data_IF_321452543447
#
_entry.id   IF_321452543447
#
_cell.length_a   1.000
_cell.length_b   1.000
_cell.length_c   1.000
_cell.angle_alpha   90.00
_cell.angle_beta   90.00
_cell.angle_gamma   90.00
#
_symmetry.space_group_name_H-M   'P 1'
#
loop_
_entity.id
_entity.type
_entity.pdbx_description
1 polymer ?
#
# COMPACT_ATOMS: atom_id res chain seq x y z
N UNK A 1 -20.86 -5.81 -2.36
CA UNK A 1 -20.09 -6.57 -2.13
C UNK A 1 -19.65 -7.51 -0.93
N UNK A 2 -19.32 -8.82 -1.11
CA UNK A 2 -19.35 -9.16 -0.25
C UNK A 2 -18.10 -9.56 0.20
N UNK A 3 -16.81 -9.13 1.05
CA UNK A 3 -15.62 -9.31 1.93
C UNK A 3 -16.00 -10.68 2.65
N UNK A 4 -15.10 -11.55 2.05
CA UNK A 4 -14.90 -12.57 3.10
C UNK A 4 -13.42 -12.59 3.79
N UNK A 5 -13.47 -12.71 5.07
CA UNK A 5 -12.30 -12.88 5.91
C UNK A 5 -11.05 -13.70 5.40
N UNK A 6 -9.74 -13.48 5.10
CA UNK A 6 -9.17 -14.80 5.19
C UNK A 6 -9.68 -16.40 5.64
N UNK A 7 -9.06 -17.34 4.98
CA UNK A 7 -9.64 -18.68 4.97
C UNK A 7 -9.86 -19.71 4.06
N UNK A 8 -9.79 -20.76 4.30
CA UNK A 8 -10.19 -21.93 2.91
C UNK A 8 -11.88 -21.94 2.94
N UNK A 9 -12.53 -21.92 1.92
CA UNK A 9 -13.55 -21.75 1.74
C UNK A 9 -13.70 -23.17 0.77
N UNK A 10 -15.48 -23.60 0.86
CA UNK A 10 -16.27 -25.02 0.13
C UNK A 10 -17.06 -23.78 -0.65
N UNK A 11 -17.01 -23.91 -1.90
CA UNK A 11 -18.67 -23.73 -2.99
C UNK A 11 -18.46 -24.49 -4.13
N UNK A 12 -20.08 -24.16 -4.38
CA UNK A 12 -20.68 -24.64 -5.40
C UNK A 12 -22.10 -23.41 -6.07
N UNK A 13 -21.45 -23.68 -7.56
CA UNK A 13 -22.16 -22.64 -8.01
C UNK A 13 -23.74 -23.51 -8.25
N UNK A 14 -25.05 -22.80 -8.79
CA UNK A 14 -25.80 -23.20 -9.27
C UNK A 14 -26.18 -22.98 -10.20
N UNK A 15 -26.40 -23.84 -11.43
CA UNK A 15 -26.16 -23.53 -13.10
C UNK A 15 -27.77 -24.27 -13.33
N UNK A 16 -28.55 -23.53 -14.12
CA UNK A 16 -30.16 -23.96 -14.14
C UNK A 16 -30.73 -24.53 -13.17
N UNK A 17 -30.62 -24.39 -11.58
CA UNK A 17 -31.47 -25.19 -10.33
C UNK A 17 -30.56 -26.54 -9.90
N UNK A 18 -29.42 -26.52 -11.27
CA UNK A 18 -28.49 -27.61 -10.16
C UNK A 18 -26.95 -27.50 -9.51
N UNK A 19 -26.89 -28.01 -8.42
CA UNK A 19 -25.48 -27.70 -8.10
C UNK A 19 -24.58 -28.41 -8.80
N UNK A 20 -23.26 -27.52 -9.11
CA UNK A 20 -22.28 -27.53 -10.15
C UNK A 20 -21.14 -27.34 -9.40
N UNK A 21 -20.00 -27.67 -10.04
CA UNK A 21 -18.88 -27.37 -9.78
C UNK A 21 -17.73 -26.90 -10.94
N UNK A 22 -17.00 -26.00 -10.83
CA UNK A 22 -15.95 -25.58 -11.94
C UNK A 22 -14.54 -27.07 -11.81
N UNK A 23 -14.39 -27.81 -13.46
CA UNK A 23 -13.34 -28.37 -13.11
C UNK A 23 -11.79 -27.83 -13.57
N UNK A 24 -11.79 -26.79 -13.92
CA UNK A 24 -10.78 -25.91 -14.23
C UNK A 24 -10.19 -24.99 -12.71
N UNK A 25 -11.22 -25.13 -11.57
CA UNK A 25 -10.81 -24.55 -10.50
C UNK A 25 -10.34 -25.45 -9.73
N UNK A 26 -9.77 -25.31 -8.21
CA UNK A 26 -9.69 -26.20 -7.06
C UNK A 26 -10.93 -26.80 -6.97
N UNK A 27 -10.54 -28.02 -6.74
CA UNK A 27 -11.78 -28.59 -6.25
C UNK A 27 -11.50 -30.20 -5.42
N UNK A 28 -12.62 -30.03 -4.93
CA UNK A 28 -12.48 -31.49 -3.73
C UNK A 28 -13.91 -32.27 -3.49
N UNK A 29 -13.63 -33.30 -2.88
CA UNK A 29 -15.40 -34.38 -2.61
C UNK A 29 -14.72 -34.52 -1.37
N UNK A 30 -16.55 -34.72 -1.06
CA UNK A 30 -16.63 -34.98 0.48
C UNK A 30 -16.74 -36.80 0.33
N UNK A 31 -16.63 -36.98 1.78
CA UNK A 31 -17.11 -38.69 1.96
C UNK A 31 -18.29 -39.57 1.26
N UNK A 32 -19.00 -38.05 1.02
CA UNK A 32 -20.27 -39.23 0.06
C UNK A 32 -20.32 -38.69 -1.23
N UNK A 33 -18.82 -38.19 -2.08
CA UNK A 33 -18.30 -38.45 -3.59
C UNK A 33 -19.00 -36.74 -4.01
N UNK A 34 -19.60 -35.98 -3.19
CA UNK A 34 -20.24 -35.08 -3.64
C UNK A 34 -18.69 -33.62 -3.86
N UNK A 35 -18.31 -33.53 -5.18
CA UNK A 35 -17.73 -32.29 -5.72
C UNK A 35 -18.03 -30.96 -5.19
N UNK A 36 -17.06 -30.20 -4.94
CA UNK A 36 -17.13 -28.84 -4.19
C UNK A 36 -16.00 -27.92 -4.72
N UNK A 37 -15.85 -27.29 -5.35
CA UNK A 37 -14.75 -25.87 -5.26
C UNK A 37 -13.87 -25.68 -4.02
N UNK A 38 -12.88 -25.44 -4.30
CA UNK A 38 -12.52 -24.67 -3.30
C UNK A 38 -11.32 -23.38 -3.45
N UNK A 39 -11.68 -22.59 -2.34
CA UNK A 39 -10.94 -21.24 -2.95
C UNK A 39 -10.45 -20.55 -1.31
N UNK A 40 -9.07 -20.64 -1.53
CA UNK A 40 -8.07 -20.53 -0.09
C UNK A 40 -7.42 -18.81 -0.42
N UNK A 41 -8.56 -18.22 0.24
CA UNK A 41 -8.08 -16.49 0.99
C UNK A 41 -6.79 -16.53 2.26
N UNK A 42 -5.96 -16.09 1.50
CA UNK A 42 -4.73 -16.06 2.20
C UNK A 42 -4.79 -14.60 2.33
N UNK A 43 -4.40 -14.01 3.90
CA UNK A 43 -4.68 -12.78 4.55
C UNK A 43 -3.33 -12.10 3.14
N UNK A 44 -3.92 -11.30 2.39
CA UNK A 44 -3.19 -10.59 1.47
C UNK A 44 -2.09 -10.09 1.81
N UNK A 45 -0.73 -10.13 1.98
CA UNK A 45 0.56 -9.48 1.83
C UNK A 45 1.37 -9.94 0.56
N UNK A 46 0.83 -9.31 -0.33
CA UNK A 46 1.76 -9.56 -1.61
C UNK A 46 3.24 -9.47 -1.01
N UNK A 47 3.61 -10.76 -0.95
CA UNK A 47 5.51 -10.44 -0.51
C UNK A 47 6.17 -10.24 -1.80
N UNK A 48 5.23 -9.96 -2.91
CA UNK A 48 5.93 -9.39 -4.46
C UNK A 48 4.77 -8.71 -4.85
N UNK A 49 5.03 -7.55 -4.88
CA UNK A 49 3.93 -6.53 -5.38
C UNK A 49 4.06 -6.58 -7.17
N UNK A 50 5.45 -6.72 -7.59
CA UNK A 50 6.05 -6.94 -9.08
C UNK A 50 5.11 -8.06 -9.56
N UNK A 51 4.45 -8.90 -9.55
CA UNK A 51 3.73 -9.82 -9.64
C UNK A 51 2.08 -9.65 -10.47
N UNK A 52 1.41 -8.50 -9.70
CA UNK A 52 0.17 -8.44 -10.38
C UNK A 52 0.58 -7.37 -11.49
N UNK A 53 0.34 -8.14 -12.36
CA UNK A 53 0.18 -7.53 -13.87
C UNK A 53 -1.49 -6.26 -13.69
N UNK A 54 -0.37 -5.31 -13.72
CA UNK A 54 -1.76 -4.45 -13.80
C UNK A 54 -1.40 -3.14 -12.65
N UNK A 55 -0.25 -3.46 -11.69
CA UNK A 55 0.24 -2.44 -10.80
C UNK A 55 1.34 -1.91 -10.94
N UNK A 56 1.97 -2.48 -11.77
CA UNK A 56 3.23 -1.81 -12.01
C UNK A 56 3.18 -0.27 -12.57
N UNK A 57 4.15 0.52 -11.43
CA UNK A 57 4.25 1.95 -11.84
C UNK A 57 4.84 1.94 -13.43
N UNK A 58 4.33 2.86 -14.27
CA UNK A 58 4.62 3.44 -15.62
C UNK A 58 6.10 3.00 -15.73
N UNK A 59 7.11 2.56 -16.43
CA UNK A 59 8.55 2.99 -15.89
C UNK A 59 8.53 4.22 -17.03
N UNK A 60 9.30 4.66 -16.08
CA UNK A 60 10.49 5.77 -16.38
C UNK A 60 11.10 6.21 -17.87
N UNK A 61 10.65 7.08 -18.87
CA UNK A 61 10.89 6.89 -20.10
C UNK A 61 12.52 6.63 -20.14
N UNK A 62 12.62 5.91 -21.29
CA UNK A 62 14.13 5.29 -21.48
C UNK A 62 15.34 6.70 -21.96
N UNK A 63 14.92 7.78 -22.77
CA UNK A 63 15.58 9.00 -23.20
C UNK A 63 14.99 10.22 -23.16
N UNK A 64 13.26 10.46 -22.69
CA UNK A 64 12.59 11.37 -22.89
C UNK A 64 13.32 12.30 -22.04
N UNK A 65 13.72 12.36 -20.70
CA UNK A 65 13.81 13.24 -19.60
C UNK A 65 15.00 14.49 -20.42
N UNK A 66 14.15 15.29 -20.53
CA UNK A 66 15.04 16.51 -20.86
C UNK A 66 15.36 17.44 -19.62
N UNK A 67 16.20 18.68 -19.65
CA UNK A 67 16.10 19.70 -19.25
C UNK A 67 15.55 20.76 -19.36
N UNK A 68 14.76 21.06 -20.99
CA UNK A 68 13.97 22.29 -21.26
C UNK A 68 12.75 22.89 -19.97
N UNK A 69 13.64 24.25 -20.01
CA UNK A 69 12.43 25.19 -19.70
C UNK A 69 10.89 24.53 -20.02
N UNK A 70 9.93 24.52 -18.82
CA UNK A 70 8.57 24.57 -18.60
C UNK A 70 8.25 26.06 -19.53
N UNK A 71 6.88 26.18 -20.98
CA UNK A 71 6.83 27.11 -21.21
C UNK A 71 5.28 27.67 -20.77
N UNK A 72 4.79 28.56 -20.70
CA UNK A 72 3.33 29.10 -20.45
C UNK A 72 1.97 28.29 -20.22
N UNK A 73 2.12 27.32 -21.10
CA UNK A 73 1.16 25.99 -21.63
C UNK A 73 1.20 25.62 -20.09
N UNK A 74 2.61 24.69 -20.13
CA UNK A 74 2.86 23.90 -18.87
C UNK A 74 2.18 24.42 -17.72
N UNK A 75 1.80 25.33 -17.58
CA UNK A 75 1.55 26.42 -16.12
C UNK A 75 -0.07 26.27 -16.40
N UNK A 76 -0.77 26.43 -17.70
CA UNK A 76 -1.79 26.52 -17.65
C UNK A 76 -3.12 25.65 -17.08
N UNK A 77 -2.76 24.28 -16.62
CA UNK A 77 -3.37 23.49 -15.43
C UNK A 77 -3.36 23.54 -14.39
N UNK A 78 -3.92 23.71 -13.71
CA UNK A 78 -4.49 23.88 -12.11
C UNK A 78 -3.99 22.62 -11.81
N UNK A 79 -2.90 22.57 -10.26
CA UNK A 79 -2.49 21.78 -10.07
C UNK A 79 -3.30 21.22 -9.14
N UNK A 80 -3.17 19.62 -9.28
CA UNK A 80 -4.13 18.82 -8.29
C UNK A 80 -4.17 19.15 -7.30
N UNK A 81 -5.44 19.02 -6.48
CA UNK A 81 -5.50 18.61 -5.07
C UNK A 81 -4.94 17.98 -4.42
N UNK A 82 -4.03 18.38 -3.21
CA UNK A 82 -3.45 17.18 -2.22
C UNK A 82 -4.03 16.46 -1.52
N UNK A 83 -4.07 15.20 -1.90
CA UNK A 83 -4.97 14.24 -1.24
C UNK A 83 -4.80 14.66 0.44
N UNK A 84 -5.95 13.90 1.24
CA UNK A 84 -5.75 14.23 2.54
C UNK A 84 -5.35 13.33 3.04
N UNK A 85 -5.43 12.24 2.68
CA UNK A 85 -4.08 11.22 3.52
C UNK A 85 -2.98 11.34 3.78
N UNK A 86 -2.19 12.55 3.01
CA UNK A 86 -0.97 12.90 2.97
C UNK A 86 -0.39 13.47 4.71
N UNK A 87 -1.99 13.62 5.14
CA UNK A 87 -1.65 14.75 6.52
C UNK A 87 -1.37 13.68 7.73
N UNK A 88 -1.54 12.18 7.28
CA UNK A 88 -1.88 11.46 7.91
C UNK A 88 -0.47 10.64 8.60
N UNK A 89 0.23 11.82 9.17
CA UNK A 89 2.30 10.92 9.62
C UNK A 89 1.65 9.89 10.96
N UNK A 90 2.71 8.84 10.45
CA UNK A 90 3.13 7.99 11.50
C UNK A 90 3.53 8.76 12.63
N UNK A 91 4.73 9.29 12.98
CA UNK A 91 5.22 9.74 13.80
C UNK A 91 4.39 11.37 14.64
N UNK A 92 3.18 11.41 13.92
CA UNK A 92 2.68 12.66 14.59
C UNK A 92 1.32 12.14 15.53
N UNK A 93 1.71 10.43 15.16
CA UNK A 93 0.03 10.06 16.00
C UNK A 93 0.72 10.11 17.47
N UNK A 94 -1.02 10.36 18.00
CA UNK A 94 -0.81 10.46 19.55
C UNK A 94 -0.39 8.79 20.25
N UNK A 95 0.61 9.04 21.14
CA UNK A 95 1.31 7.41 21.73
C UNK A 95 -0.09 7.23 22.45
N UNK A 96 -0.37 6.19 22.85
CA UNK A 96 -0.38 5.57 24.03
C UNK A 96 0.10 5.91 25.24
N UNK A 97 -0.34 6.49 26.50
CA UNK A 97 0.99 6.39 28.08
C UNK A 97 0.81 4.82 28.14
N UNK A 98 1.92 4.15 27.17
CA UNK A 98 1.75 2.81 28.14
C UNK A 98 3.57 2.49 28.51
N UNK A 99 3.91 1.81 29.29
CA UNK A 99 5.25 1.52 29.64
C UNK A 99 5.99 1.15 28.23
N UNK A 100 5.26 0.45 27.87
CA UNK A 100 5.89 -0.32 26.37
C UNK A 100 4.54 0.24 24.76
N UNK A 101 5.03 1.05 24.45
CA UNK A 101 4.70 1.67 23.15
C UNK A 101 3.99 0.30 22.25
N UNK A 102 2.91 0.63 21.96
CA UNK A 102 2.40 -0.22 21.38
C UNK A 102 3.00 -0.72 19.62
N UNK A 103 3.33 -1.49 18.79
CA UNK A 103 3.94 -1.27 17.62
C UNK A 103 3.09 -0.36 16.50
N UNK A 104 3.60 0.51 16.16
CA UNK A 104 2.87 1.33 15.05
C UNK A 104 1.76 0.27 14.52
N UNK A 105 0.45 1.26 14.10
CA UNK A 105 -0.50 0.56 13.37
C UNK A 105 0.48 0.61 11.47
N UNK A 106 -0.22 -0.56 11.23
CA UNK A 106 0.37 -0.80 9.86
C UNK A 106 0.19 0.80 9.13
N UNK A 107 0.71 1.27 8.49
CA UNK A 107 0.94 2.14 7.61
C UNK A 107 0.20 2.15 6.12
N UNK A 108 -0.99 2.96 6.02
CA UNK A 108 -2.21 3.31 4.74
C UNK A 108 -0.38 3.22 3.54
N UNK A 109 -0.74 2.14 2.57
CA UNK A 109 0.25 1.88 1.70
C UNK A 109 -0.34 3.77 0.58
N UNK A 110 -0.86 4.75 0.96
CA UNK A 110 -0.73 5.61 0.08
C UNK A 110 0.03 6.69 0.82
N UNK A 111 0.83 6.33 1.95
CA UNK A 111 1.92 8.02 2.57
C UNK A 111 2.99 7.04 2.98
N UNK A 112 3.11 5.70 1.85
CA UNK A 112 4.39 5.17 1.69
C UNK A 112 5.44 6.05 0.35
N UNK A 113 6.73 6.00 0.43
CA UNK A 113 7.84 6.61 -0.34
C UNK A 113 7.60 8.39 -0.51
N UNK A 114 6.53 8.74 0.50
CA UNK A 114 6.41 10.29 0.95
C UNK A 114 7.27 10.85 1.64
N UNK A 115 7.97 12.17 1.59
CA UNK A 115 8.93 12.62 2.13
C UNK A 115 8.25 13.66 3.40
N UNK A 116 8.38 13.88 4.52
CA UNK A 116 7.48 14.48 5.27
C UNK A 116 9.35 15.43 6.28
N UNK A 117 8.61 16.67 6.50
CA UNK A 117 10.06 17.35 6.69
C UNK A 117 9.69 17.80 8.05
N UNK A 118 10.36 18.05 9.60
CA UNK A 118 9.97 18.84 10.34
C UNK A 118 10.94 19.73 10.55
N UNK A 119 10.54 21.13 11.02
CA UNK A 119 11.40 22.33 10.90
C UNK A 119 11.14 23.15 12.01
N UNK A 120 11.74 23.06 13.17
CA UNK A 120 11.99 23.52 14.57
C UNK A 120 12.37 25.18 14.55
N UNK A 121 10.99 25.90 14.38
CA UNK A 121 11.26 27.83 14.14
C UNK A 121 12.53 28.07 14.89
N UNK A 122 12.66 27.13 16.51
CA UNK A 122 13.45 27.49 17.42
C UNK A 122 14.87 27.08 17.58
N UNK A 123 15.00 25.86 16.76
CA UNK A 123 16.12 25.88 16.39
C UNK A 123 16.30 25.35 14.69
N UNK A 124 17.19 26.30 13.89
CA UNK A 124 16.64 26.62 12.76
C UNK A 124 18.58 25.66 12.01
N UNK A 125 19.28 25.47 13.01
CA UNK A 125 20.28 25.26 12.76
C UNK A 125 20.09 23.20 12.25
N UNK A 126 18.86 23.00 12.56
CA UNK A 126 18.82 21.36 12.27
C UNK A 126 17.42 21.34 11.40
N UNK A 127 16.85 20.19 10.51
CA UNK A 127 16.02 19.64 9.89
C UNK A 127 16.05 17.99 9.85
N UNK A 128 14.75 17.69 10.43
CA UNK A 128 14.68 16.32 10.87
C UNK A 128 13.83 16.08 9.17
N UNK A 129 14.13 15.12 8.40
CA UNK A 129 12.97 14.44 7.41
C UNK A 129 12.95 13.29 8.23
N UNK A 130 11.78 12.23 7.60
CA UNK A 130 11.17 11.17 7.60
C UNK A 130 10.74 10.89 6.32
N UNK A 131 10.66 9.44 6.45
CA UNK A 131 10.30 8.87 4.90
C UNK A 131 10.02 7.26 6.01
N UNK A 132 8.58 6.82 4.98
CA UNK A 132 8.29 5.38 5.56
C UNK A 132 8.47 4.88 4.12
N UNK A 133 8.72 3.56 3.90
CA UNK A 133 9.28 2.67 2.93
C UNK A 133 8.77 1.17 3.04
N UNK A 134 8.22 0.21 2.35
CA UNK A 134 8.01 -0.59 2.46
C UNK A 134 9.39 -1.63 2.13
N UNK A 135 9.87 -3.10 2.69
CA UNK A 135 11.18 -4.12 2.58
C UNK A 135 9.82 -5.29 2.86
N UNK A 136 9.73 -5.94 1.46
CA UNK A 136 8.56 -6.96 1.31
C UNK A 136 7.27 -6.87 2.26
N UNK A 137 6.98 -7.76 3.27
CA UNK A 137 5.89 -7.55 4.18
C UNK A 137 6.46 -6.74 5.65
N UNK A 138 7.24 -6.16 5.22
CA UNK A 138 7.70 -4.95 6.68
C UNK A 138 7.49 -3.93 6.09
N UNK A 139 7.44 -2.62 6.82
CA UNK A 139 7.33 -1.33 6.98
C UNK A 139 8.62 -0.55 7.86
N UNK A 140 9.44 0.36 6.89
CA UNK A 140 10.81 0.72 7.47
C UNK A 140 10.49 2.42 8.07
N UNK A 141 10.09 3.06 8.78
CA UNK A 141 10.73 4.42 8.60
C UNK A 141 11.67 5.14 9.28
N UNK A 142 12.61 6.06 8.72
CA UNK A 142 13.67 6.30 8.44
C UNK A 142 13.69 7.81 8.81
N UNK A 143 14.41 8.69 10.26
CA UNK A 143 14.52 9.73 10.34
C UNK A 143 15.65 10.24 10.21
N UNK A 144 16.22 11.28 9.12
CA UNK A 144 16.83 11.60 9.27
C UNK A 144 17.60 13.36 9.66
N UNK A 145 18.26 13.43 10.76
CA UNK A 145 18.61 14.90 11.45
C UNK A 145 20.09 15.30 10.50
N UNK A 146 19.59 16.46 10.18
CA UNK A 146 20.86 17.30 9.03
C UNK A 146 20.66 18.26 9.21
N UNK A 147 22.40 18.72 9.69
CA UNK A 147 22.13 20.06 10.03
C UNK A 147 22.53 21.35 8.82
N UNK A 148 21.55 22.11 8.83
CA UNK A 148 21.38 23.33 7.81
C UNK A 148 22.68 24.45 8.09
N UNK A 149 23.79 24.19 7.46
CA UNK A 149 24.80 25.48 7.58
C UNK A 149 24.51 26.47 6.20
N UNK A 150 24.45 27.57 7.01
CA UNK A 150 23.52 28.80 5.98
C UNK A 150 25.31 29.71 5.67
#
# INVERSE_FOLDING_TARGET
MKLLPSGVYQYRFIVDGQWRYSPDQPWDKDDSGNAYNILDLQDYVPEDIDSISGFEPPQSPDSSYNNLQLGQEDFAKEPPMVPPHLNLTLLNAPSPQMEIPPPYSRPRHVILNHLYMHRDRSRPSVVALGSTNRFLAKYVTVVLYKSIQR
#
